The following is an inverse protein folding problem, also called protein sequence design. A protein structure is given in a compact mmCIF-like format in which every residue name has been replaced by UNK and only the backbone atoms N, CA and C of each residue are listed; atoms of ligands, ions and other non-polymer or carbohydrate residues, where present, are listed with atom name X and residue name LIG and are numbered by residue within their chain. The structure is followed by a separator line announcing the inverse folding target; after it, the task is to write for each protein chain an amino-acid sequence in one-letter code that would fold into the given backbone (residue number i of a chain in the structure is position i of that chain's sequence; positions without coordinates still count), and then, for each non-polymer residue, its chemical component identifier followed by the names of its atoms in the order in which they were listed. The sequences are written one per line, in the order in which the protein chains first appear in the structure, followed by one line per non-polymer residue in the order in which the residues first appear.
data_IF_795560304799
#
_entry.id   IF_795560304799
#
_cell.length_a   1.000
_cell.length_b   1.000
_cell.length_c   1.000
_cell.angle_alpha   90.00
_cell.angle_beta   90.00
_cell.angle_gamma   90.00
#
_symmetry.space_group_name_H-M   'P 1'
#
loop_
_entity.id
_entity.type
_entity.pdbx_description
1 polymer ?
#
# COMPACT_ATOMS: atom_id res chain seq x y z
N UNK A 1 -6.30 16.37 17.43
CA UNK A 1 -6.33 14.57 17.02
C UNK A 1 -4.60 14.97 15.94
N UNK A 2 -4.87 13.90 15.42
CA UNK A 2 -4.24 13.51 13.93
C UNK A 2 -5.41 14.36 12.77
N UNK A 3 -5.17 14.98 11.91
CA UNK A 3 -5.97 15.71 10.95
C UNK A 3 -6.97 14.52 10.29
N UNK A 4 -8.18 15.26 9.31
CA UNK A 4 -9.11 14.44 9.06
C UNK A 4 -8.40 13.70 7.86
N UNK A 5 -7.76 14.44 6.90
CA UNK A 5 -6.94 14.09 5.64
C UNK A 5 -5.91 12.61 5.93
N UNK A 6 -5.37 12.76 7.35
CA UNK A 6 -4.13 11.36 8.04
C UNK A 6 -5.28 10.81 8.09
N UNK A 7 -6.18 10.70 9.29
CA UNK A 7 -7.06 9.42 9.01
C UNK A 7 -8.21 8.65 7.90
N UNK A 8 -8.24 9.51 7.07
CA UNK A 8 -8.77 8.53 5.20
C UNK A 8 -7.17 8.50 5.18
N UNK A 9 -6.36 8.71 5.24
CA UNK A 9 -5.03 7.73 4.19
C UNK A 9 -4.63 6.69 5.32
N UNK A 10 -4.87 6.64 6.67
CA UNK A 10 -4.62 5.23 7.40
C UNK A 10 -6.37 4.27 7.26
N UNK A 11 -7.71 4.77 6.64
CA UNK A 11 -8.42 4.26 6.21
C UNK A 11 -8.33 3.32 5.08
N UNK A 12 -7.54 3.89 4.42
CA UNK A 12 -7.10 3.59 3.02
C UNK A 12 -5.82 2.59 3.16
N UNK A 13 -4.93 2.81 3.97
CA UNK A 13 -4.12 1.75 4.34
C UNK A 13 -4.29 0.22 5.16
N UNK A 14 -5.38 0.70 5.97
CA UNK A 14 -6.58 -0.69 6.35
C UNK A 14 -6.40 -1.37 5.09
N UNK A 15 -7.99 -1.00 4.34
CA UNK A 15 -7.58 -2.21 3.62
C UNK A 15 -7.07 -2.03 2.17
N UNK A 16 -5.77 -1.57 2.36
CA UNK A 16 -4.70 -2.35 1.37
C UNK A 16 -3.37 -3.42 1.48
N UNK A 17 -3.65 -2.63 3.52
CA UNK A 17 -2.71 -4.10 3.97
C UNK A 17 -3.34 -5.33 4.04
N UNK A 18 -4.63 -5.19 4.13
CA UNK A 18 -6.15 -6.41 4.41
C UNK A 18 -5.90 -7.01 3.11
N UNK A 19 -5.91 -6.16 2.03
CA UNK A 19 -5.84 -6.86 0.53
C UNK A 19 -4.79 -7.38 0.20
N UNK A 20 -3.71 -6.80 0.92
CA UNK A 20 -2.17 -7.42 0.80
C UNK A 20 -1.82 -9.04 1.58
N UNK A 21 -2.41 -9.13 2.62
CA UNK A 21 -2.48 -10.41 3.55
C UNK A 21 -3.42 -11.39 2.74
N UNK A 22 -4.57 -10.81 2.33
CA UNK A 22 -5.88 -11.57 1.70
C UNK A 22 -4.73 -12.33 0.40
N UNK A 23 -3.88 -11.58 -0.28
CA UNK A 23 -3.30 -12.00 -1.50
C UNK A 23 -2.05 -12.70 -1.23
N UNK A 24 -1.91 -13.31 -0.05
CA UNK A 24 -0.54 -13.70 0.19
C UNK A 24 -1.16 -14.87 0.51
N UNK A 25 -2.72 -15.32 0.42
CA UNK A 25 -3.18 -16.91 0.11
C UNK A 25 -2.35 -18.01 1.41
N UNK A 26 -2.37 -17.63 2.55
CA UNK A 26 -1.29 -18.22 3.72
C UNK A 26 -2.59 -19.03 3.97
N UNK A 27 -2.42 -20.48 4.34
CA UNK A 27 -3.09 -21.33 4.92
C UNK A 27 -3.28 -21.42 6.35
N UNK A 28 -4.90 -21.12 6.76
CA UNK A 28 -4.77 -20.71 8.42
C UNK A 28 -4.87 -19.52 8.64
N UNK A 29 -4.38 -18.52 7.76
CA UNK A 29 -4.31 -16.98 8.58
C UNK A 29 -5.30 -16.55 7.47
N UNK A 30 -6.44 -15.93 7.69
CA UNK A 30 -7.53 -15.37 7.83
C UNK A 30 -7.52 -14.04 7.91
N UNK A 31 -8.38 -12.92 7.42
CA UNK A 31 -8.41 -11.18 7.00
C UNK A 31 -9.78 -11.20 7.24
N UNK A 32 -10.87 -10.39 7.78
CA UNK A 32 -12.14 -10.13 7.61
C UNK A 32 -12.33 -9.58 6.20
N UNK A 33 -13.98 -9.85 6.28
CA UNK A 33 -14.34 -8.72 5.21
C UNK A 33 -14.16 -6.71 5.71
N UNK A 34 -13.43 -6.44 4.85
CA UNK A 34 -13.67 -5.05 5.04
C UNK A 34 -14.07 -3.86 4.05
N UNK A 35 -14.91 -3.14 4.02
CA UNK A 35 -15.33 -1.94 3.11
C UNK A 35 -15.05 -0.49 3.53
N UNK A 36 -14.56 -0.08 2.86
CA UNK A 36 -14.41 1.85 3.06
C UNK A 36 -15.97 2.34 2.34
N UNK A 37 -16.45 2.98 3.01
CA UNK A 37 -17.81 3.80 3.12
C UNK A 37 -17.43 5.05 3.21
N UNK A 38 -17.51 5.92 2.14
CA UNK A 38 -17.52 7.04 1.77
C UNK A 38 -18.50 8.34 1.76
N UNK A 39 -18.85 8.51 2.99
CA UNK A 39 -20.34 9.65 3.50
C UNK A 39 -19.76 11.23 3.83
N UNK A 40 -20.39 12.14 2.38
CA UNK A 40 -20.36 13.13 2.94
C UNK A 40 -18.80 14.04 3.42
N UNK A 41 -17.98 13.68 2.83
CA UNK A 41 -16.14 13.92 3.00
C UNK A 41 -16.19 12.98 4.53
N UNK A 42 -16.45 12.09 4.72
CA UNK A 42 -15.98 11.28 6.08
C UNK A 42 -15.72 9.62 5.06
N UNK A 43 -15.08 9.25 5.69
CA UNK A 43 -14.34 7.76 5.41
C UNK A 43 -14.57 6.94 6.59
N UNK A 44 -15.67 5.75 6.76
CA UNK A 44 -15.66 4.61 7.84
C UNK A 44 -15.26 3.57 6.87
N UNK A 45 -14.48 2.95 8.11
CA UNK A 45 -14.03 1.29 7.75
C UNK A 45 -14.81 0.95 8.30
N UNK A 46 -15.82 -0.40 7.85
CA UNK A 46 -16.57 -1.18 7.81
C UNK A 46 -15.49 -2.37 8.44
N UNK A 47 -15.85 -3.48 9.23
CA UNK A 47 -14.90 -4.44 9.36
C UNK A 47 -15.97 -6.09 9.49
N UNK A 48 -16.34 -7.13 9.25
CA UNK A 48 -16.90 -8.21 9.94
C UNK A 48 -16.54 -8.48 11.03
N UNK A 49 -17.82 -8.24 11.97
CA UNK A 49 -17.31 -9.63 13.44
C UNK A 49 -16.28 -10.65 13.27
N UNK A 50 -15.23 -10.81 13.71
CA UNK A 50 -14.49 -12.17 14.39
C UNK A 50 -14.63 -12.86 15.36
N UNK A 51 -14.60 -14.11 15.41
CA UNK A 51 -14.77 -14.89 16.73
C UNK A 51 -13.65 -14.91 17.36
N UNK A 52 -13.13 -13.47 17.68
CA UNK A 52 -11.90 -13.59 18.28
C UNK A 52 -12.44 -12.47 19.95
N UNK A 53 -11.29 -12.73 20.79
CA UNK A 53 -11.62 -12.03 22.17
C UNK A 53 -10.37 -11.06 22.28
N UNK A 54 -10.63 -9.70 23.64
CA UNK A 54 -9.61 -8.90 24.09
C UNK A 54 -7.94 -9.72 24.57
N UNK A 55 -8.47 -10.65 24.94
CA UNK A 55 -7.23 -11.96 25.47
C UNK A 55 -6.81 -12.80 24.51
N UNK A 56 -7.11 -12.95 23.38
CA UNK A 56 -7.01 -13.71 22.12
C UNK A 56 -5.65 -13.74 21.58
N UNK A 57 -4.88 -12.16 21.76
CA UNK A 57 -4.05 -11.58 20.99
C UNK A 57 -2.79 -12.87 20.96
N UNK A 58 -1.86 -13.00 19.78
CA UNK A 58 -0.91 -14.22 20.35
C UNK A 58 0.43 -13.81 19.37
N UNK A 59 0.35 -12.30 18.32
CA UNK A 59 1.63 -12.05 18.03
C UNK A 59 1.21 -10.34 17.28
N UNK A 60 2.67 -10.10 17.84
CA UNK A 60 2.20 -7.86 18.02
C UNK A 60 1.66 -7.25 18.84
N UNK A 61 1.06 -6.70 19.05
CA UNK A 61 1.01 -5.41 20.30
C UNK A 61 -0.24 -4.80 19.64
N UNK A 62 -1.28 -4.96 20.95
CA UNK A 62 -2.33 -3.60 21.37
C UNK A 62 -2.31 -2.66 22.10
N UNK A 63 -1.28 -2.79 22.43
CA UNK A 63 -0.74 -1.71 23.50
C UNK A 63 0.50 -0.33 23.53
N UNK A 64 0.68 -0.03 21.88
CA UNK A 64 1.64 0.88 21.57
C UNK A 64 3.30 0.13 21.73
N UNK A 65 3.56 -1.39 21.89
CA UNK A 65 4.60 -1.87 21.80
C UNK A 65 4.90 -2.25 23.34
N UNK A 66 4.18 -1.86 24.52
CA UNK A 66 4.41 -2.16 26.08
C UNK A 66 4.38 -3.53 25.83
N UNK A 67 3.63 -4.47 25.38
CA UNK A 67 3.24 -5.35 25.47
C UNK A 67 3.61 -6.67 24.06
N UNK A 68 4.10 -7.02 24.28
CA UNK A 68 4.61 -7.98 22.30
C UNK A 68 4.42 -9.34 22.34
N UNK A 69 3.90 -9.62 21.52
CA UNK A 69 3.06 -11.04 21.42
C UNK A 69 3.93 -11.64 20.60
N UNK A 70 4.47 -13.25 20.48
CA UNK A 70 4.70 -13.91 19.36
C UNK A 70 5.22 -15.30 20.16
N UNK A 71 3.85 -15.68 20.56
CA UNK A 71 3.80 -16.89 21.47
C UNK A 71 3.71 -17.80 20.76
N UNK A 72 2.98 -18.27 19.36
CA UNK A 72 2.66 -19.74 18.77
C UNK A 72 3.74 -19.57 17.36
N UNK A 73 4.38 -20.95 17.20
CA UNK A 73 5.38 -20.57 16.30
C UNK A 73 4.72 -20.99 14.73
N UNK A 74 3.32 -21.73 14.64
CA UNK A 74 2.49 -21.91 13.53
C UNK A 74 2.42 -20.17 13.48
N UNK A 75 1.96 -19.30 13.97
CA UNK A 75 1.92 -17.99 13.91
C UNK A 75 2.96 -17.29 12.63
N UNK A 76 4.02 -17.15 14.04
CA UNK A 76 5.31 -16.83 13.29
C UNK A 76 5.47 -17.24 12.03
N UNK A 77 5.30 -18.93 11.54
CA UNK A 77 5.61 -19.03 10.72
C UNK A 77 4.83 -18.53 9.01
N UNK A 78 3.39 -18.45 9.78
CA UNK A 78 2.54 -17.91 8.87
C UNK A 78 2.84 -16.20 8.62
N UNK A 79 2.90 -15.10 9.24
CA UNK A 79 3.56 -14.14 9.55
C UNK A 79 4.92 -14.02 8.49
N UNK A 80 5.83 -14.89 9.11
CA UNK A 80 6.88 -14.94 8.26
C UNK A 80 7.17 -14.94 7.03
N UNK A 81 5.84 -16.22 6.04
CA UNK A 81 5.70 -16.41 4.98
C UNK A 81 5.00 -15.19 3.94
N UNK A 82 4.12 -14.65 5.02
CA UNK A 82 3.24 -13.01 4.24
C UNK A 82 4.75 -11.87 3.99
N UNK A 83 5.24 -12.09 4.81
CA UNK A 83 6.45 -10.78 4.75
C UNK A 83 6.99 -11.33 3.62
N UNK A 84 7.72 -12.56 4.11
CA UNK A 84 8.91 -12.95 2.43
C UNK A 84 7.66 -12.56 1.10
N UNK A 85 6.36 -12.81 1.10
CA UNK A 85 5.58 -12.32 -0.46
C UNK A 85 5.60 -10.59 -0.58
N UNK A 86 5.05 -10.35 0.32
CA UNK A 86 5.09 -8.65 0.53
C UNK A 86 6.51 -7.99 0.33
N UNK A 87 7.57 -8.73 0.46
CA UNK A 87 9.14 -7.87 1.00
C UNK A 87 9.24 -7.06 1.90
N UNK A 88 8.54 -7.40 3.01
CA UNK A 88 8.98 -6.87 4.56
C UNK A 88 9.98 -7.53 5.60
N UNK A 89 11.24 -6.96 5.56
CA UNK A 89 12.09 -7.28 6.39
C UNK A 89 11.47 -6.91 8.07
N UNK A 90 11.67 -8.40 9.20
CA UNK A 90 11.96 -8.58 10.04
C UNK A 90 12.56 -8.04 11.19
N UNK A 91 12.01 -7.03 12.17
CA UNK A 91 12.74 -6.62 13.04
C UNK A 91 11.92 -6.95 14.71
N UNK A 92 13.32 -6.11 15.57
CA UNK A 92 12.94 -6.88 17.03
C UNK A 92 12.19 -5.61 17.75
N UNK A 93 10.48 -5.62 18.08
CA UNK A 93 10.11 -5.12 19.24
C UNK A 93 10.15 -5.22 20.64
N UNK A 94 11.12 -4.50 21.39
CA UNK A 94 11.48 -4.72 22.90
C UNK A 94 11.87 -6.30 22.82
N UNK A 95 12.77 -6.61 22.32
CA UNK A 95 13.12 -8.22 22.49
C UNK A 95 12.33 -9.28 21.70
N UNK A 96 11.37 -9.02 20.96
CA UNK A 96 10.52 -9.41 20.26
C UNK A 96 10.32 -9.75 18.75
N UNK A 97 10.80 -10.72 18.12
CA UNK A 97 10.84 -10.49 16.38
C UNK A 97 9.12 -10.81 15.88
N UNK A 98 9.54 -9.43 15.16
CA UNK A 98 8.14 -9.65 14.15
C UNK A 98 8.44 -9.03 12.85
N UNK A 99 7.09 -9.60 12.10
CA UNK A 99 7.38 -9.76 10.80
C UNK A 99 6.13 -8.97 10.66
N UNK A 100 5.85 -7.66 9.63
CA UNK A 100 5.04 -6.58 9.48
C UNK A 100 4.99 -5.32 10.93
N UNK A 101 4.24 -4.60 10.96
CA UNK A 101 4.44 -3.37 12.08
C UNK A 101 4.14 -4.39 13.96
N UNK A 102 4.55 -3.51 14.42
CA UNK A 102 4.69 -3.70 15.62
C UNK A 102 3.55 -3.91 16.59
N UNK A 103 2.18 -3.21 16.17
CA UNK A 103 1.21 -3.10 15.99
C UNK A 103 0.09 -3.73 15.21
N UNK A 104 0.33 -4.62 14.16
CA UNK A 104 -0.16 -5.87 13.80
C UNK A 104 -0.67 -6.39 14.43
N UNK A 105 -2.13 -7.18 15.02
CA UNK A 105 -2.42 -7.83 15.51
C UNK A 105 -2.84 -9.16 14.95
N UNK A 106 -2.31 -10.14 15.67
CA UNK A 106 -3.48 -12.04 15.16
C UNK A 106 -3.67 -12.36 16.15
N UNK A 107 -4.89 -12.77 15.93
CA UNK A 107 -5.55 -13.57 17.17
C UNK A 107 -6.06 -14.81 16.56
N UNK A 108 -6.01 -16.00 17.97
CA UNK A 108 -6.54 -17.34 17.80
C UNK A 108 -7.83 -17.32 17.89
N UNK A 109 -8.83 -17.45 16.75
CA UNK A 109 -10.15 -17.49 17.38
C UNK A 109 -10.53 -18.53 17.80
N UNK A 110 -12.07 -18.84 18.38
CA UNK A 110 -12.97 -19.62 18.94
C UNK A 110 -13.15 -20.55 18.27
N UNK A 111 -12.90 -20.61 16.90
CA UNK A 111 -13.05 -21.71 16.34
C UNK A 111 -11.67 -22.24 15.58
N UNK A 112 -10.90 -21.79 16.18
CA UNK A 112 -9.09 -22.45 15.82
C UNK A 112 -8.53 -21.92 14.70
N UNK A 113 -9.29 -20.46 14.27
CA UNK A 113 -8.49 -19.82 12.61
C UNK A 113 -7.75 -19.05 13.84
N UNK A 114 -6.64 -18.19 12.49
CA UNK A 114 -6.08 -17.27 12.79
C UNK A 114 -6.53 -16.16 12.18
N UNK A 115 -6.68 -14.91 12.54
CA UNK A 115 -7.13 -14.03 12.18
C UNK A 115 -6.19 -12.75 12.63
N UNK A 116 -5.59 -12.03 11.25
CA UNK A 116 -4.74 -10.57 11.49
C UNK A 116 -6.03 -9.67 11.57
N UNK A 117 -5.45 -8.57 11.90
CA UNK A 117 -6.14 -7.24 12.43
C UNK A 117 -4.96 -6.28 12.37
N UNK A 118 -5.96 -5.09 12.15
CA UNK A 118 -4.47 -3.30 12.78
C UNK A 118 -3.48 -3.50 10.92
N UNK A 119 -4.10 -3.61 9.77
CA UNK A 119 -3.49 -3.59 8.74
C UNK A 119 -2.80 -1.75 8.41
N UNK A 120 -3.06 -0.98 9.24
CA UNK A 120 -2.86 0.38 8.83
C UNK A 120 -1.61 0.81 8.50
N UNK A 121 -0.41 0.41 9.33
CA UNK A 121 0.86 -0.02 9.19
C UNK A 121 1.71 -0.85 8.23
N UNK A 122 0.80 -1.97 7.46
CA UNK A 122 1.93 -2.78 7.00
C UNK A 122 2.99 -2.59 5.75
N UNK A 123 2.72 -1.68 5.13
CA UNK A 123 4.00 -1.31 4.32
C UNK A 123 4.78 -0.12 5.35
N UNK A 124 6.22 -0.11 4.53
CA UNK A 124 7.15 0.90 5.29
C UNK A 124 6.42 2.24 4.61
N UNK A 125 6.98 3.25 5.73
CA UNK A 125 6.75 4.53 5.58
C UNK A 125 7.69 5.20 4.65
N UNK A 126 7.34 6.37 3.51
CA UNK A 126 7.94 6.94 3.26
C UNK A 126 9.15 7.89 4.46
N UNK A 127 10.36 7.83 4.23
CA UNK A 127 11.64 8.73 4.48
C UNK A 127 10.94 9.98 4.98
N UNK A 128 11.26 10.31 6.26
CA UNK A 128 10.80 11.49 6.54
C UNK A 128 11.89 12.66 5.75
N UNK A 129 11.48 13.94 5.37
CA UNK A 129 12.52 14.71 4.63
C UNK A 129 13.63 15.14 5.80
N UNK A 130 14.69 15.18 4.93
CA UNK A 130 16.32 15.60 5.28
C UNK A 130 16.44 17.51 5.96
N UNK A 131 15.43 18.05 5.73
CA UNK A 131 15.26 19.57 5.29
C UNK A 131 15.21 20.02 7.00
N UNK A 132 16.47 20.27 7.66
CA UNK A 132 16.01 21.12 9.20
C UNK A 132 14.54 21.56 9.26
N UNK A 133 14.18 22.57 8.60
CA UNK A 133 13.01 23.23 8.21
C UNK A 133 11.89 22.85 8.35
N UNK A 134 11.68 21.02 8.11
CA UNK A 134 10.57 20.36 8.34
C UNK A 134 10.44 19.67 9.31
N UNK A 135 11.27 19.81 10.56
CA UNK A 135 11.33 19.33 11.99
C UNK A 135 9.99 19.63 12.82
N UNK A 136 9.06 20.19 12.29
CA UNK A 136 7.23 20.05 13.21
C UNK A 136 6.77 18.63 13.50
N UNK A 137 6.10 18.64 15.05
CA UNK A 137 5.11 17.41 15.05
C UNK A 137 4.68 16.58 13.79
N UNK A 138 3.90 18.07 12.93
CA UNK A 138 3.29 17.28 11.67
C UNK A 138 3.89 16.62 10.86
N UNK A 139 5.33 16.77 10.23
CA UNK A 139 5.86 16.07 9.76
C UNK A 139 6.23 14.80 10.19
N UNK A 140 6.48 14.86 11.55
CA UNK A 140 6.91 13.46 12.47
C UNK A 140 5.80 12.67 12.11
N UNK A 141 4.94 12.75 11.86
CA UNK A 141 3.69 11.60 11.84
C UNK A 141 3.68 10.91 10.56
N UNK A 142 3.90 12.52 9.60
CA UNK A 142 3.57 11.05 8.09
C UNK A 142 3.96 9.98 8.21
N UNK A 143 4.66 9.51 8.92
CA UNK A 143 5.49 7.94 9.24
C UNK A 143 4.14 7.13 9.47
N UNK A 144 3.31 7.44 9.37
CA UNK A 144 2.27 6.66 10.01
C UNK A 144 1.08 6.26 9.46
N UNK A 145 0.88 7.28 8.10
CA UNK A 145 -0.35 7.35 6.83
C UNK A 145 0.29 7.61 5.56
N UNK A 146 1.82 7.88 5.48
CA UNK A 146 1.90 8.22 4.16
C UNK A 146 3.16 6.89 4.21
N UNK A 147 2.78 5.81 3.58
CA UNK A 147 3.13 4.55 3.26
C UNK A 147 3.84 4.50 2.04
N UNK A 148 4.63 3.47 1.42
CA UNK A 148 4.96 2.92 0.08
C UNK A 148 4.42 1.66 -0.52
N UNK A 149 3.76 2.22 -1.52
CA UNK A 149 2.86 1.03 -2.02
C UNK A 149 3.90 -0.25 -2.05
N UNK A 150 2.12 -0.91 -1.62
CA UNK A 150 2.69 -2.50 -2.12
C UNK A 150 3.82 -2.65 -3.60
N UNK A 151 2.95 -2.75 -4.63
CA UNK A 151 4.10 -2.67 -6.04
C UNK A 151 5.32 -2.60 -5.79
N UNK A 152 5.09 -0.89 -5.47
CA UNK A 152 6.90 -0.72 -5.00
C UNK A 152 7.88 -1.59 -4.41
N UNK A 153 7.22 -1.93 -3.14
CA UNK A 153 8.22 -2.46 -2.46
C UNK A 153 7.97 -3.73 -2.23
N UNK A 154 7.36 -4.90 -3.05
CA UNK A 154 7.60 -5.95 -3.60
C UNK A 154 8.46 -6.17 -4.38
N UNK A 155 8.72 -4.97 -5.36
CA UNK A 155 9.76 -5.13 -6.46
C UNK A 155 11.04 -4.28 -5.99
N UNK A 156 11.22 -3.65 -4.67
CA UNK A 156 11.84 -3.42 -3.72
C UNK A 156 13.42 -4.80 -3.60
N UNK A 157 14.39 -4.24 -4.47
CA UNK A 157 15.48 -4.95 -4.16
C UNK A 157 16.04 -5.67 -2.81
N UNK A 158 15.40 -5.19 -2.07
CA UNK A 158 15.99 -5.49 -0.21
C UNK A 158 14.46 -5.78 0.14
N UNK A 159 14.35 -6.90 1.29
CA UNK A 159 13.11 -6.13 1.60
C UNK A 159 13.04 -5.26 3.08
N UNK A 160 11.98 -4.31 2.96
CA UNK A 160 11.82 -2.96 3.96
C UNK A 160 10.83 -3.18 4.75
N UNK A 161 11.86 -2.44 6.83
CA UNK A 161 11.11 -2.54 7.35
C UNK A 161 9.49 -1.87 7.85
N UNK A 162 8.66 -2.42 8.18
CA UNK A 162 7.26 -1.54 8.51
C UNK A 162 7.28 -0.60 9.66
N UNK A 163 7.83 -0.56 10.25
CA UNK A 163 8.53 0.43 11.44
C UNK A 163 9.70 1.22 11.35
N UNK A 164 10.15 1.11 10.19
CA UNK A 164 11.52 2.20 10.10
C UNK A 164 10.42 3.88 10.68
N UNK A 165 11.60 4.22 11.35
CA UNK A 165 11.38 5.69 11.76
C UNK A 165 10.68 5.61 13.22
N UNK A 166 9.84 4.49 13.71
CA UNK A 166 9.00 4.41 14.62
C UNK A 166 9.68 3.99 16.19
N UNK A 167 9.01 4.55 17.37
CA UNK A 167 9.38 4.05 17.93
C UNK A 167 9.54 2.69 18.44
N UNK A 168 8.46 1.32 17.90
CA UNK A 168 8.51 0.02 17.94
C UNK A 168 10.23 -0.42 17.54
N UNK A 169 10.87 0.21 16.24
CA UNK A 169 11.87 -0.26 15.75
C UNK A 169 13.22 -0.29 16.47
N UNK A 170 13.26 1.33 17.37
CA UNK A 170 13.85 2.09 18.11
C UNK A 170 15.01 0.88 18.87
N UNK A 171 14.96 0.23 19.28
CA UNK A 171 15.22 -1.35 20.26
C UNK A 171 15.89 -2.18 19.22
N UNK A 172 15.68 -2.34 18.33
CA UNK A 172 16.77 -3.02 16.96
C UNK A 172 17.82 -2.78 16.85
N UNK A 173 18.99 -3.76 17.18
CA UNK A 173 20.27 -3.23 16.93
C UNK A 173 20.63 -2.44 15.54
N UNK A 174 19.80 -3.01 14.76
CA UNK A 174 19.89 -2.89 12.92
C UNK A 174 18.88 -1.89 12.60
N UNK A 175 18.35 -0.83 13.56
CA UNK A 175 17.49 0.05 13.30
C UNK A 175 18.39 1.33 12.37
N UNK A 176 19.51 1.57 12.71
CA UNK A 176 20.00 2.68 11.65
C UNK A 176 19.89 2.08 9.97
N UNK A 177 20.35 0.78 10.01
CA UNK A 177 20.14 0.01 8.37
C UNK A 177 18.65 -0.15 8.14
N UNK A 178 18.29 -0.64 8.96
CA UNK A 178 16.38 -1.06 8.14
C UNK A 178 15.91 0.40 7.90
N UNK A 179 16.39 1.55 8.77
CA UNK A 179 16.27 3.06 8.12
C UNK A 179 16.69 4.12 6.83
N UNK A 180 17.83 3.33 6.76
CA UNK A 180 18.87 3.35 5.76
C UNK A 180 18.20 2.88 4.65
N UNK A 181 17.71 1.35 4.34
CA UNK A 181 17.12 0.53 3.46
C UNK A 181 15.75 1.23 2.99
N UNK A 182 15.14 1.90 3.98
CA UNK A 182 13.70 2.49 3.79
C UNK A 182 13.58 3.97 2.76
N UNK A 183 14.55 4.84 3.44
CA UNK A 183 15.65 5.98 2.86
C UNK A 183 15.87 5.82 1.45
N UNK A 184 16.74 4.75 1.54
CA UNK A 184 17.33 4.43 -0.30
C UNK A 184 16.11 4.17 -1.20
N UNK A 185 15.17 3.60 -0.41
CA UNK A 185 13.53 2.88 -1.12
C UNK A 185 12.54 4.59 -1.69
N UNK A 186 12.88 4.88 -0.69
CA UNK A 186 12.25 6.71 -1.00
C UNK A 186 13.05 7.61 -2.03
N UNK A 187 14.55 7.82 -1.79
CA UNK A 187 15.17 8.00 -3.01
C UNK A 187 14.82 7.56 -4.19
N UNK A 188 14.89 6.49 -4.44
CA UNK A 188 14.52 5.50 -5.69
C UNK A 188 13.50 5.93 -6.36
N UNK A 189 12.43 5.89 -5.44
CA UNK A 189 11.23 6.55 -5.69
C UNK A 189 10.63 7.67 -6.16
N UNK A 190 11.35 9.03 -6.07
CA UNK A 190 11.43 10.28 -5.91
C UNK A 190 12.50 10.10 -7.41
N UNK A 191 13.11 9.68 -7.41
CA UNK A 191 14.59 10.22 -8.28
C UNK A 191 14.95 9.55 -9.42
N UNK A 192 13.85 8.44 -9.53
CA UNK A 192 14.11 6.84 -10.42
C UNK A 192 12.70 7.02 -10.89
N UNK A 193 11.78 6.31 -10.29
CA UNK A 193 10.76 5.80 -10.35
C UNK A 193 9.87 6.97 -10.65
N UNK A 194 9.55 7.55 -10.29
CA UNK A 194 8.82 8.87 -10.94
C UNK A 194 9.12 9.55 -12.14
N UNK A 195 10.23 10.11 -12.32
CA UNK A 195 10.64 10.22 -13.63
C UNK A 195 10.29 9.62 -14.34
N UNK A 196 10.50 8.69 -14.36
CA UNK A 196 10.54 7.45 -15.77
C UNK A 196 9.36 7.10 -15.90
N UNK A 197 8.62 7.08 -14.99
CA UNK A 197 6.65 6.76 -15.33
C UNK A 197 6.78 8.38 -15.97
N UNK A 198 6.59 9.40 -15.67
CA UNK A 198 6.26 10.56 -16.07
C UNK A 198 6.44 10.68 -17.48
N UNK A 199 7.80 10.38 -18.01
CA UNK A 199 8.61 10.07 -19.01
C UNK A 199 8.04 9.37 -20.16
N UNK A 200 7.59 7.96 -19.35
CA UNK A 200 6.75 7.05 -19.87
C UNK A 200 5.28 7.46 -20.40
N UNK A 201 4.86 8.25 -19.58
CA UNK A 201 3.21 8.83 -19.66
C UNK A 201 3.30 9.99 -20.63
N UNK A 202 4.28 10.94 -20.65
CA UNK A 202 4.48 11.94 -21.49
C UNK A 202 4.57 11.37 -22.84
N UNK A 203 5.51 10.46 -23.48
CA UNK A 203 5.89 9.79 -24.38
C UNK A 203 4.12 8.69 -25.35
N UNK A 204 3.40 8.23 -24.51
CA UNK A 204 2.15 8.09 -25.01
C UNK A 204 1.00 9.18 -25.16
N UNK A 205 1.25 10.11 -24.59
CA UNK A 205 0.54 11.17 -25.00
C UNK A 205 0.51 11.50 -26.10
N UNK A 206 2.18 11.87 -26.42
CA UNK A 206 2.44 12.43 -28.03
C UNK A 206 2.64 11.11 -29.45
N UNK A 207 3.02 10.28 -28.85
CA UNK A 207 2.23 8.49 -29.40
C UNK A 207 0.45 8.98 -30.02
N UNK A 208 -0.07 9.12 -28.88
CA UNK A 208 -1.16 9.25 -29.39
C UNK A 208 -1.84 10.27 -29.87
N UNK A 209 -1.64 11.54 -30.01
CA UNK A 209 -1.46 12.91 -30.76
C UNK A 209 -0.73 12.69 -31.75
N UNK A 210 -0.21 12.23 -32.23
CA UNK A 210 0.30 12.09 -33.54
C UNK A 210 -0.23 10.92 -34.46
N UNK A 211 -1.07 9.91 -33.93
CA UNK A 211 -1.87 9.06 -34.48
C UNK A 211 -3.29 9.75 -34.70
N UNK A 212 -3.50 10.34 -33.95
CA UNK A 212 -4.60 10.90 -34.30
C UNK A 212 -4.50 12.49 -35.23
N UNK A 213 -3.73 13.11 -35.36
CA UNK A 213 -2.96 13.97 -36.54
C UNK A 213 -3.12 13.02 -37.44
N UNK A 214 -1.98 12.26 -38.09
CA UNK A 214 -1.93 11.42 -39.05
C UNK A 214 -3.34 10.91 -39.94
N UNK A 215 -4.00 10.54 -38.56
CA UNK A 215 -5.83 10.02 -39.39
C UNK A 215 -6.38 10.54 -39.41
N UNK A 216 -6.27 12.31 -39.05
CA UNK A 216 -7.21 13.32 -39.14
C UNK A 216 -6.75 13.56 -40.86
N UNK A 217 -5.68 14.09 -41.30
CA UNK A 217 -5.37 14.32 -42.75
C UNK A 217 -5.39 13.38 -43.60
N UNK A 218 -5.54 12.17 -42.76
CA UNK A 218 -5.77 10.89 -44.03
C UNK A 218 -7.32 11.04 -44.54
N UNK A 219 -8.28 10.93 -43.58
CA UNK A 219 -9.67 11.11 -43.54
C UNK A 219 -9.96 12.47 -44.32
N UNK A 220 -9.18 13.84 -44.47
CA UNK A 220 -9.53 14.99 -45.22
C UNK A 220 -9.27 14.77 -46.43
N UNK A 221 -8.46 13.59 -46.86
CA UNK A 221 -8.21 13.25 -48.54
C UNK A 221 -9.17 12.67 -49.16
N UNK A 222 -10.19 12.61 -48.60
CA UNK A 222 -11.68 11.11 -48.75
C UNK A 222 -12.61 11.67 -49.75
N UNK A 223 -13.02 12.99 -48.98
CA UNK A 223 -14.53 13.97 -49.59
C UNK A 223 -13.95 14.70 -50.75
N UNK A 224 -13.97 14.59 -52.15
CA UNK A 224 -13.93 15.20 -52.59
C UNK A 224 -15.95 14.51 -54.00
N UNK A 225 -16.77 15.44 -53.39
CA UNK A 225 -17.77 15.41 -54.07
C UNK A 225 -18.00 15.83 -55.86
N UNK A 226 -18.46 14.35 -56.30
CA UNK A 226 -18.71 14.01 -57.42
C UNK A 226 -19.67 15.13 -57.97
N UNK A 227 -19.83 14.33 -59.31
CA UNK A 227 -20.93 14.94 -60.19
C UNK A 227 -21.01 14.34 -61.72
N UNK A 228 -21.62 13.14 -62.00
CA UNK A 228 -22.45 13.33 -63.16
C UNK A 228 -23.48 11.76 -63.15
N UNK A 229 -24.58 12.14 -62.27
CA UNK A 229 -25.95 11.36 -62.50
C UNK A 229 -26.67 11.47 -63.96
N UNK A 230 -26.64 10.78 -64.59
CA UNK A 230 -27.51 10.87 -65.65
C UNK A 230 -29.08 10.05 -64.89
N UNK A 231 -30.09 11.53 -65.49
CA UNK A 231 -31.50 11.43 -65.59
C UNK A 231 -32.03 10.54 -66.35
N UNK A 232 -32.75 9.56 -66.46
CA UNK A 232 -34.02 8.99 -67.59
C UNK A 232 -34.78 8.83 -66.71
N UNK A 233 -36.40 9.65 -66.58
CA UNK A 233 -37.49 9.13 -66.50
C UNK A 233 -37.81 8.31 -67.69
N UNK A 234 -38.87 7.13 -67.38
CA UNK A 234 -39.73 6.89 -67.71
C UNK A 234 -41.03 6.24 -67.32
N UNK A 235 -42.11 6.36 -67.22
CA UNK A 235 -43.39 5.96 -67.31
C UNK A 235 -44.18 4.94 -67.84
N UNK A 236 -44.72 3.81 -67.33
CA UNK A 236 -45.45 3.16 -67.51
C UNK A 236 -44.43 1.60 -67.79
#
# INVERSE_FOLDING_TARGET
GPSDEAAQHVAANELRGLISFFKCDIKNLHVPLMALIDYLGFRLVAISLLPIERNSIIYGSNDGGKTVHNSDPRCESMMRSAARQLNLQSHMVRGTKIYGPGDIEVHKGKDNRYYVVDYARVFPPEAPSKNPKSNSNREKRKIFYRLLRPEFVRDNPVPLSSDAFTPFQKFDPRDPTLNAAVRQATERLYNVVIPNTAEKLDSWVRYESGQWTNNSEKNENIDSPSQERKENNNII
#
